data_IF_429006369095
#
_entry.id   IF_429006369095
#
_cell.length_a   1.000
_cell.length_b   1.000
_cell.length_c   1.000
_cell.angle_alpha   90.00
_cell.angle_beta   90.00
_cell.angle_gamma   90.00
#
_symmetry.space_group_name_H-M   'P 1'
#
loop_
_entity.id
_entity.type
_entity.pdbx_description
1 polymer ?
#
# COMPACT_ATOMS: atom_id res chain seq x y z
N UNK A 1 -58.57 -1.18 -9.51
CA UNK A 1 -58.61 -1.41 -8.32
C UNK A 1 -57.68 -1.37 -7.56
N UNK A 2 -57.27 -1.22 -6.39
CA UNK A 2 -56.12 -0.70 -5.62
C UNK A 2 -55.73 -1.95 -4.78
N UNK A 3 -54.57 -3.04 -5.05
CA UNK A 3 -54.43 -3.90 -4.48
C UNK A 3 -53.16 -3.38 -3.72
N UNK A 4 -53.11 -2.66 -2.03
CA UNK A 4 -52.01 -2.28 -1.11
C UNK A 4 -51.65 -4.06 -0.96
N UNK A 5 -50.28 -4.29 -1.27
CA UNK A 5 -49.66 -5.24 -0.77
C UNK A 5 -48.94 -4.51 0.25
N UNK A 6 -48.89 -4.84 1.86
CA UNK A 6 -48.16 -4.92 2.93
C UNK A 6 -47.27 -5.71 3.34
N UNK A 7 -46.10 -5.16 2.84
CA UNK A 7 -45.21 -6.30 3.79
C UNK A 7 -44.54 -6.32 4.50
N UNK A 8 -44.65 -6.22 5.77
CA UNK A 8 -44.12 -6.46 6.99
C UNK A 8 -43.08 -7.54 7.06
N UNK A 9 -41.48 -6.90 6.98
CA UNK A 9 -40.79 -7.79 7.00
C UNK A 9 -40.02 -7.37 8.12
N UNK A 10 -40.40 -7.71 9.50
CA UNK A 10 -39.52 -7.71 10.64
C UNK A 10 -38.35 -8.78 10.60
N UNK A 11 -37.29 -8.31 10.41
CA UNK A 11 -36.16 -9.17 11.13
C UNK A 11 -35.25 -8.42 11.57
N UNK A 12 -35.32 -8.55 13.21
CA UNK A 12 -34.54 -8.15 14.12
C UNK A 12 -33.41 -9.59 14.30
N UNK A 13 -32.52 -8.91 13.58
CA UNK A 13 -31.15 -9.51 13.55
C UNK A 13 -30.28 -9.39 14.58
N UNK A 14 -30.00 -9.78 15.80
CA UNK A 14 -29.28 -9.82 16.44
C UNK A 14 -27.92 -10.18 16.39
N UNK A 15 -26.61 -9.14 15.85
CA UNK A 15 -25.57 -9.85 15.62
C UNK A 15 -24.47 -9.10 16.63
N UNK A 16 -24.25 -10.37 17.72
CA UNK A 16 -23.24 -10.43 18.74
C UNK A 16 -21.95 -9.91 17.93
N UNK A 17 -21.69 -9.05 17.97
CA UNK A 17 -20.00 -8.87 17.50
C UNK A 17 -19.10 -9.45 18.40
N UNK A 18 -18.79 -10.61 18.39
CA UNK A 18 -18.04 -10.91 19.36
C UNK A 18 -16.17 -10.11 19.55
N UNK A 19 -16.04 -9.24 19.66
CA UNK A 19 -14.28 -8.98 20.00
C UNK A 19 -13.45 -9.82 20.57
N UNK A 20 -12.74 -10.34 19.44
CA UNK A 20 -11.62 -11.13 19.70
C UNK A 20 -10.16 -10.52 20.25
N UNK A 21 -10.16 -10.09 21.22
CA UNK A 21 -8.92 -9.69 21.61
C UNK A 21 -7.92 -10.44 21.70
N UNK A 22 -7.00 -9.93 20.72
CA UNK A 22 -5.40 -10.40 20.00
C UNK A 22 -4.42 -10.47 21.51
N UNK A 23 -4.92 -11.42 21.92
CA UNK A 23 -3.66 -11.23 23.23
C UNK A 23 -2.11 -11.22 22.57
N UNK A 24 -1.75 -9.90 22.88
CA UNK A 24 -0.40 -10.03 22.54
C UNK A 24 0.65 -10.62 23.81
N UNK A 25 1.05 -11.84 22.68
CA UNK A 25 2.17 -13.01 23.54
C UNK A 25 3.30 -11.90 23.31
N UNK A 26 3.52 -11.21 24.82
CA UNK A 26 4.84 -10.81 25.19
C UNK A 26 5.96 -11.76 25.69
N UNK A 27 6.19 -12.60 24.82
CA UNK A 27 7.44 -13.54 24.81
C UNK A 27 8.48 -12.90 25.00
N UNK A 28 8.62 -12.59 26.56
CA UNK A 28 10.17 -12.70 27.39
C UNK A 28 11.47 -13.44 26.80
N UNK A 29 12.37 -12.58 25.56
CA UNK A 29 13.61 -13.59 25.32
C UNK A 29 14.60 -13.33 26.77
N UNK A 30 14.48 -14.08 26.89
CA UNK A 30 15.83 -13.84 28.08
C UNK A 30 17.18 -13.82 26.82
N UNK A 31 17.90 -12.67 27.33
CA UNK A 31 19.04 -12.35 27.01
C UNK A 31 20.50 -13.88 27.27
N UNK A 32 20.25 -14.80 26.18
CA UNK A 32 21.31 -15.40 26.25
C UNK A 32 22.70 -15.26 25.29
N UNK A 33 23.71 -14.46 25.98
CA UNK A 33 24.57 -14.08 25.57
C UNK A 33 25.24 -15.00 24.83
N UNK A 34 25.54 -15.32 23.44
CA UNK A 34 26.01 -16.15 22.70
C UNK A 34 27.09 -14.82 21.93
N UNK A 35 28.41 -15.18 22.24
CA UNK A 35 29.17 -14.73 22.20
C UNK A 35 29.96 -15.24 20.48
N UNK A 36 29.36 -14.88 19.52
CA UNK A 36 30.18 -15.53 18.03
C UNK A 36 31.24 -14.30 17.80
N UNK A 37 32.35 -14.82 18.16
CA UNK A 37 33.96 -13.96 17.70
C UNK A 37 33.64 -14.85 16.32
N UNK A 38 32.97 -14.45 15.42
CA UNK A 38 33.50 -14.81 13.82
C UNK A 38 33.88 -13.04 13.34
N UNK A 39 35.32 -12.75 13.61
CA UNK A 39 35.93 -12.06 12.92
C UNK A 39 35.56 -12.16 11.40
N UNK A 40 34.51 -11.71 10.90
CA UNK A 40 34.75 -11.21 9.26
C UNK A 40 35.28 -10.40 8.86
N UNK A 41 36.27 -10.59 8.21
CA UNK A 41 36.70 -9.13 7.57
C UNK A 41 35.75 -8.72 6.94
N UNK A 42 35.62 -7.07 7.88
CA UNK A 42 34.79 -6.25 6.79
C UNK A 42 34.95 -5.82 5.54
N UNK A 43 35.02 -6.84 4.76
CA UNK A 43 35.33 -5.97 3.38
C UNK A 43 34.73 -4.83 3.00
N UNK A 44 35.00 -3.79 2.41
CA UNK A 44 34.27 -2.33 2.40
C UNK A 44 33.39 -3.01 1.67
N UNK A 45 31.98 -2.86 1.64
CA UNK A 45 30.68 -2.62 1.04
C UNK A 45 31.20 -1.27 0.36
N UNK A 46 31.48 -1.26 -0.74
CA UNK A 46 31.88 0.30 -1.21
C UNK A 46 30.20 0.44 -1.30
N UNK A 47 29.50 1.66 -0.59
CA UNK A 47 28.50 2.46 -0.68
C UNK A 47 28.06 2.91 -1.68
N UNK A 48 29.04 3.17 -2.62
CA UNK A 48 28.75 3.60 -4.18
C UNK A 48 27.51 3.23 -5.14
N UNK A 49 27.12 2.06 -5.13
CA UNK A 49 25.85 1.93 -5.41
C UNK A 49 24.66 1.46 -4.35
N UNK A 50 23.72 3.01 -4.11
CA UNK A 50 23.07 3.66 -3.72
C UNK A 50 22.44 4.16 -5.11
N UNK A 51 22.03 3.18 -6.63
CA UNK A 51 21.41 3.27 -7.51
C UNK A 51 20.05 4.07 -6.93
N UNK A 52 19.88 5.43 -7.43
CA UNK A 52 18.73 6.32 -6.93
C UNK A 52 17.82 6.35 -8.15
N UNK A 53 17.42 4.70 -7.88
CA UNK A 53 16.47 4.57 -9.52
C UNK A 53 15.05 5.46 -9.06
N UNK A 54 15.52 6.48 -10.30
CA UNK A 54 13.87 7.07 -10.46
C UNK A 54 12.63 6.47 -10.39
N UNK A 55 11.52 6.85 -9.94
CA UNK A 55 10.27 6.09 -10.35
C UNK A 55 9.96 5.92 -11.76
N UNK A 56 9.27 4.94 -12.09
CA UNK A 56 8.36 4.88 -13.46
C UNK A 56 7.72 5.49 -13.68
N UNK A 57 6.47 5.65 -13.12
CA UNK A 57 5.52 6.10 -12.67
C UNK A 57 5.00 7.28 -11.13
N UNK A 58 4.36 7.53 -11.29
CA UNK A 58 3.58 8.45 -9.89
C UNK A 58 2.37 8.27 -10.05
N UNK A 59 2.24 7.78 -8.83
CA UNK A 59 0.32 7.45 -8.68
C UNK A 59 -0.25 8.37 -7.99
N UNK A 60 -1.20 8.91 -8.41
CA UNK A 60 -2.53 9.58 -7.30
C UNK A 60 -3.38 8.83 -6.81
N UNK A 61 -3.31 8.92 -5.39
CA UNK A 61 -4.12 7.78 -4.74
C UNK A 61 -5.45 7.77 -4.43
N UNK A 62 -5.63 9.33 -4.72
CA UNK A 62 -7.00 10.39 -4.33
C UNK A 62 -7.66 10.25 -5.37
N UNK A 63 -7.03 9.98 -6.89
CA UNK A 63 -7.76 9.67 -8.05
C UNK A 63 -7.91 8.26 -8.73
N UNK A 64 -6.86 7.89 -8.30
CA UNK A 64 -6.64 6.66 -9.02
C UNK A 64 -6.06 6.09 -10.48
N UNK A 65 -5.19 7.46 -10.68
CA UNK A 65 -4.49 7.76 -12.05
C UNK A 65 -3.14 7.83 -11.91
N UNK A 66 -2.18 7.07 -12.44
CA UNK A 66 -0.65 6.99 -12.78
C UNK A 66 -0.42 7.89 -13.96
N UNK A 67 0.72 8.50 -13.61
CA UNK A 67 1.40 9.73 -14.62
C UNK A 67 2.71 8.89 -14.76
N UNK A 68 3.42 9.80 -15.37
CA UNK A 68 4.86 9.99 -15.75
C UNK A 68 5.51 10.68 -14.81
N UNK A 69 6.62 10.25 -14.56
CA UNK A 69 7.07 11.46 -13.32
C UNK A 69 7.37 13.25 -13.72
N UNK A 70 7.11 13.14 -15.23
CA UNK A 70 7.57 14.86 -15.77
C UNK A 70 6.25 15.01 -16.18
N UNK A 71 4.96 14.47 -15.79
CA UNK A 71 3.44 14.89 -16.04
C UNK A 71 3.88 16.22 -15.04
N UNK A 72 2.95 17.54 -15.75
CA UNK A 72 2.40 18.42 -14.76
C UNK A 72 1.57 18.57 -13.89
N UNK A 73 0.65 17.25 -14.29
CA UNK A 73 -0.17 17.58 -13.21
C UNK A 73 0.54 16.47 -11.54
N UNK A 74 1.75 16.31 -11.83
CA UNK A 74 2.28 15.72 -10.89
C UNK A 74 2.81 17.02 -9.65
N UNK A 75 3.05 18.05 -10.45
CA UNK A 75 3.46 18.90 -9.65
C UNK A 75 2.27 19.81 -8.78
N UNK A 76 1.31 19.20 -9.02
CA UNK A 76 -0.47 19.61 -8.98
C UNK A 76 -0.93 18.84 -7.67
N UNK A 77 0.13 17.39 -7.35
CA UNK A 77 -0.59 16.87 -6.38
C UNK A 77 0.29 16.81 -4.96
N UNK A 78 -0.71 16.79 -4.03
CA UNK A 78 -0.35 16.86 -2.90
C UNK A 78 0.54 15.66 -2.49
N UNK A 79 1.49 15.69 -1.88
CA UNK A 79 2.81 14.74 -1.16
C UNK A 79 2.14 13.50 -0.67
N UNK A 80 1.40 13.80 0.55
CA UNK A 80 0.50 12.03 0.66
C UNK A 80 -0.42 11.77 -0.29
N UNK A 81 -0.73 11.96 -1.43
CA UNK A 81 -1.55 11.20 -2.26
C UNK A 81 -0.61 10.73 -3.75
N UNK A 82 1.17 11.08 -3.42
CA UNK A 82 1.70 10.37 -4.42
C UNK A 82 2.27 9.39 -4.14
N UNK A 83 2.16 8.27 -4.84
CA UNK A 83 3.07 6.71 -4.86
C UNK A 83 3.79 7.00 -5.86
N UNK A 84 5.23 6.66 -5.22
CA UNK A 84 6.32 6.72 -6.17
C UNK A 84 6.02 4.84 -6.39
N UNK A 85 6.31 4.47 -8.04
CA UNK A 85 6.14 3.17 -8.48
C UNK A 85 7.67 3.15 -9.07
N UNK A 86 8.02 2.01 -9.01
CA UNK A 86 8.95 1.04 -9.98
C UNK A 86 8.32 -0.17 -10.46
N UNK A 87 8.20 -0.54 -11.78
CA UNK A 87 7.80 -1.50 -12.65
C UNK A 87 6.89 -1.32 -13.81
N UNK A 88 6.23 -2.00 -14.50
CA UNK A 88 5.35 -1.88 -15.61
C UNK A 88 4.10 -1.18 -15.64
N UNK A 89 3.45 -0.66 -16.40
CA UNK A 89 2.28 -0.04 -16.09
C UNK A 89 0.81 -1.10 -15.83
N UNK A 90 1.29 -1.88 -16.69
CA UNK A 90 0.38 -3.33 -16.52
C UNK A 90 0.15 -3.91 -15.21
N UNK A 91 0.99 -4.23 -14.43
CA UNK A 91 0.86 -4.10 -12.99
C UNK A 91 0.35 -3.18 -12.19
N UNK A 92 0.31 -1.44 -12.68
CA UNK A 92 -0.38 -0.42 -12.40
C UNK A 92 -2.55 -1.00 -12.38
N UNK A 93 -2.57 -1.49 -13.45
CA UNK A 93 -3.43 -1.72 -14.21
C UNK A 93 -4.34 -3.07 -13.47
N UNK A 94 -3.54 -3.84 -13.09
CA UNK A 94 -4.23 -5.28 -12.69
C UNK A 94 -4.28 -4.47 -10.90
N UNK A 95 -3.65 -3.32 -10.04
CA UNK A 95 -4.07 -2.60 -9.00
C UNK A 95 -4.83 -1.66 -9.03
N UNK A 96 -5.62 -1.57 -10.46
CA UNK A 96 -7.22 -0.61 -10.40
C UNK A 96 -6.83 0.76 -10.95
N UNK A 97 -5.48 0.90 -11.16
CA UNK A 97 -5.32 2.40 -11.39
C UNK A 97 -5.74 2.97 -12.82
N UNK A 98 -5.47 3.77 -13.27
CA UNK A 98 -6.01 4.24 -14.81
C UNK A 98 -4.61 4.95 -15.45
N UNK A 99 -4.46 4.89 -16.43
CA UNK A 99 -3.65 6.04 -17.17
C UNK A 99 -4.11 7.53 -17.22
N UNK A 100 -2.92 8.89 -16.99
CA UNK A 100 -3.06 10.18 -16.98
C UNK A 100 -4.06 9.91 -18.26
N UNK A 101 -4.93 10.71 -18.47
CA UNK A 101 -5.46 11.41 -19.95
C UNK A 101 -4.24 12.33 -20.50
N UNK A 102 -3.58 12.83 -19.93
CA UNK A 102 -2.40 14.51 -20.36
C UNK A 102 -1.64 13.54 -20.80
N UNK A 103 -0.54 12.94 -20.31
CA UNK A 103 0.84 12.41 -20.45
C UNK A 103 0.37 10.81 -21.01
N UNK A 104 -1.06 10.21 -21.19
CA UNK A 104 -0.92 8.53 -21.08
C UNK A 104 0.22 7.89 -21.15
N UNK A 105 0.64 7.37 -19.84
CA UNK A 105 1.95 6.61 -19.65
C UNK A 105 1.40 4.88 -19.85
#
# INVERSE_FOLDING_TARGET
MKTKILILLLSAGLMLSGCKSVENNRRSVTSEAVVITNTIPITEISISELTTHSPDYIVNTSTGKFHYPDCPSVDLMNEENKLYFIGDKESLSEYGYYSCGRCKP
#
